data_IF_600748394226
#
_entry.id   IF_600748394226
#
_cell.length_a   1.000
_cell.length_b   1.000
_cell.length_c   1.000
_cell.angle_alpha   90.00
_cell.angle_beta   90.00
_cell.angle_gamma   90.00
#
_symmetry.space_group_name_H-M   'P 1'
#
loop_
_entity.id
_entity.type
_entity.pdbx_description
1 polymer ?
#
# COMPACT_ATOMS: atom_id res chain seq x y z
N UNK A 1 -7.01 -11.13 21.52
CA UNK A 1 -7.05 -11.40 19.88
C UNK A 1 -6.78 -10.48 19.59
N UNK A 2 -5.84 -10.26 19.13
CA UNK A 2 -5.06 -9.17 18.07
C UNK A 2 -5.99 -9.36 16.45
N UNK A 3 -6.79 -8.48 16.35
CA UNK A 3 -7.29 -8.26 15.63
C UNK A 3 -6.29 -8.59 13.54
N UNK A 4 -6.05 -9.23 13.24
CA UNK A 4 -5.01 -9.13 11.63
C UNK A 4 -6.00 -8.25 10.73
N UNK A 5 -4.89 -6.73 10.60
CA UNK A 5 -5.41 -5.78 10.32
C UNK A 5 -5.45 -6.33 8.73
N UNK A 6 -6.66 -5.67 8.07
CA UNK A 6 -6.04 -6.77 6.30
C UNK A 6 -5.27 -5.22 6.02
N UNK A 7 -5.09 -5.78 4.80
CA UNK A 7 -3.74 -5.25 3.96
C UNK A 7 -4.45 -3.66 3.57
N UNK A 8 -5.69 -3.70 3.16
CA UNK A 8 -6.31 -2.10 2.84
C UNK A 8 -6.08 -1.72 4.89
N UNK A 9 -6.29 -2.15 5.15
CA UNK A 9 -6.55 -1.01 6.62
C UNK A 9 -5.21 -0.80 6.73
N UNK A 10 -3.86 -1.11 6.68
CA UNK A 10 -2.43 -0.91 7.05
C UNK A 10 -2.20 -0.28 5.75
N UNK A 11 -2.32 -0.26 4.33
CA UNK A 11 -2.11 1.00 4.20
C UNK A 11 -3.12 2.53 3.75
N UNK A 12 -3.76 2.11 4.23
CA UNK A 12 -4.67 3.30 4.79
C UNK A 12 -3.99 3.93 5.99
N UNK A 13 -3.87 3.80 6.98
CA UNK A 13 -2.95 3.60 8.35
C UNK A 13 -1.81 4.38 8.45
N UNK A 14 -0.76 4.00 7.65
CA UNK A 14 0.40 4.00 6.95
C UNK A 14 0.54 5.48 6.12
N UNK A 15 -0.73 5.71 5.30
CA UNK A 15 -0.70 6.70 4.47
C UNK A 15 -1.28 8.01 5.39
N UNK A 16 -1.86 7.76 5.89
CA UNK A 16 -2.56 9.03 6.68
C UNK A 16 -1.68 9.53 8.14
N UNK A 17 -0.84 8.62 8.16
CA UNK A 17 0.23 8.82 9.69
C UNK A 17 1.08 9.79 8.95
N UNK A 18 1.41 9.26 7.49
CA UNK A 18 3.19 9.66 7.28
C UNK A 18 2.77 10.67 5.96
N UNK A 19 1.71 10.90 5.22
CA UNK A 19 1.54 11.07 3.67
C UNK A 19 2.22 10.07 2.45
N UNK A 20 3.32 9.67 3.38
CA UNK A 20 4.53 8.89 1.95
C UNK A 20 4.53 7.70 2.81
N UNK A 21 4.49 6.38 1.89
CA UNK A 21 4.82 4.99 2.00
C UNK A 21 6.15 4.85 1.80
N UNK A 22 6.97 4.20 1.53
CA UNK A 22 8.18 3.32 0.82
C UNK A 22 7.71 2.08 0.42
N UNK A 23 7.33 1.98 -0.84
CA UNK A 23 6.33 0.47 -1.34
C UNK A 23 7.27 -0.65 -1.30
N UNK A 24 8.75 -0.97 -1.09
CA UNK A 24 9.45 -2.23 -0.60
C UNK A 24 9.15 -1.97 0.98
N UNK A 25 8.97 -1.60 2.05
CA UNK A 25 8.22 -1.69 2.99
C UNK A 25 6.81 -1.99 3.41
N UNK A 26 6.33 -1.47 2.38
CA UNK A 26 4.99 -1.62 1.80
C UNK A 26 4.72 -3.30 1.93
N UNK A 27 5.65 -3.76 0.70
CA UNK A 27 6.04 -5.06 0.05
C UNK A 27 5.84 -5.87 1.10
N UNK A 28 7.30 -5.54 2.60
CA UNK A 28 8.11 -6.49 3.05
C UNK A 28 6.53 -7.01 4.05
N UNK A 29 5.77 -5.64 3.99
CA UNK A 29 4.83 -5.87 5.77
C UNK A 29 3.67 -6.95 5.03
N UNK A 30 3.08 -6.26 3.77
CA UNK A 30 2.14 -7.28 3.44
C UNK A 30 2.26 -8.50 2.65
N UNK A 31 3.48 -8.60 2.27
CA UNK A 31 3.81 -10.43 1.43
C UNK A 31 5.10 -11.07 1.95
N UNK A 32 5.58 -10.07 3.21
CA UNK A 32 6.75 -10.86 3.85
C UNK A 32 7.96 -10.78 2.93
N UNK A 33 8.05 -9.82 1.50
CA UNK A 33 9.29 -9.57 0.55
C UNK A 33 9.76 -8.00 0.10
N UNK A 34 10.57 -8.12 0.17
CA UNK A 34 11.29 -6.93 -0.42
C UNK A 34 11.50 -6.71 -1.68
N UNK A 35 11.40 -7.45 -2.44
CA UNK A 35 12.09 -7.61 -4.12
C UNK A 35 10.73 -7.22 -5.16
N UNK A 36 11.62 -6.74 -6.27
CA UNK A 36 10.46 -6.81 -6.91
C UNK A 36 8.90 -7.18 -7.61
N UNK A 37 9.04 -8.78 -7.53
CA UNK A 37 7.38 -8.88 -7.69
C UNK A 37 6.51 -8.93 -6.25
N UNK A 38 7.34 -8.97 -5.30
CA UNK A 38 6.53 -8.12 -4.05
C UNK A 38 6.00 -6.69 -4.19
N UNK A 39 6.93 -6.09 -4.53
CA UNK A 39 6.37 -4.64 -5.01
C UNK A 39 5.73 -4.99 -5.60
N UNK A 40 5.63 -5.31 -7.35
CA UNK A 40 4.57 -5.15 -8.40
C UNK A 40 3.30 -5.81 -7.97
N UNK A 41 3.18 -7.23 -6.52
CA UNK A 41 2.05 -7.12 -6.05
C UNK A 41 1.17 -6.17 -5.41
N UNK A 42 1.89 -5.28 -4.71
CA UNK A 42 1.99 -4.14 -3.69
C UNK A 42 0.97 -3.19 -5.19
N UNK A 43 1.54 -2.80 -6.13
CA UNK A 43 1.37 -2.02 -7.02
C UNK A 43 -0.31 -2.37 -7.48
N UNK A 44 -0.32 -4.11 -8.12
CA UNK A 44 -1.35 -4.33 -8.55
C UNK A 44 -2.26 -4.30 -7.52
N UNK A 45 -2.48 -4.62 -6.19
CA UNK A 45 -3.42 -4.31 -4.81
C UNK A 45 -3.83 -2.72 -4.93
N UNK A 46 -2.81 -1.67 -5.07
CA UNK A 46 -3.46 -0.80 -5.29
C UNK A 46 -4.10 -0.17 -6.32
N UNK A 47 -4.05 -0.98 -7.78
CA UNK A 47 -4.50 -0.49 -8.30
C UNK A 47 -5.94 -1.39 -8.80
N UNK A 48 -6.25 -2.60 -8.27
CA UNK A 48 -7.58 -3.14 -7.96
C UNK A 48 -8.40 -2.22 -6.91
N UNK A 49 -7.44 -1.97 -5.61
CA UNK A 49 -8.28 -0.90 -4.32
C UNK A 49 -9.18 0.12 -5.41
N UNK A 50 -8.18 1.38 -5.45
CA UNK A 50 -8.73 2.37 -6.81
C UNK A 50 -9.79 1.87 -7.39
N UNK A 51 -9.95 0.56 -8.24
CA UNK A 51 -11.28 0.45 -9.03
C UNK A 51 -12.63 0.20 -8.52
N UNK A 52 -12.60 0.24 -7.03
CA UNK A 52 -13.61 -0.23 -6.00
C UNK A 52 -13.85 0.63 -4.77
N UNK A 53 -12.93 1.34 -4.32
CA UNK A 53 -12.99 2.73 -3.62
C UNK A 53 -12.38 3.47 -3.79
N UNK A 54 -13.01 4.82 -3.64
CA UNK A 54 -12.52 6.42 -3.79
C UNK A 54 -11.37 6.83 -2.93
N UNK A 55 -11.20 6.06 -2.16
CA UNK A 55 -10.61 6.37 -1.25
C UNK A 55 -8.88 6.03 -1.47
N UNK A 56 -8.76 5.66 -2.48
CA UNK A 56 -7.86 4.77 -2.90
C UNK A 56 -7.48 5.74 -4.27
N UNK A 57 -8.59 6.30 -4.90
CA UNK A 57 -8.50 7.43 -6.52
C UNK A 57 -7.00 8.47 -5.87
N UNK A 58 -7.20 8.91 -4.18
CA UNK A 58 -6.29 10.13 -4.36
C UNK A 58 -4.64 9.45 -3.72
N UNK A 59 -4.28 8.34 -3.95
CA UNK A 59 -2.96 7.14 -3.89
C UNK A 59 -2.49 7.08 -5.06
N UNK A 60 -0.97 7.55 -5.42
CA UNK A 60 -0.28 7.58 -6.17
C UNK A 60 0.85 6.73 -6.15
N UNK A 61 1.52 5.93 -6.86
CA UNK A 61 2.71 5.26 -6.56
C UNK A 61 4.02 6.09 -7.73
N UNK A 62 5.17 6.79 -7.45
CA UNK A 62 5.86 7.02 -8.14
C UNK A 62 7.61 6.68 -7.72
N UNK A 63 8.54 6.20 -8.46
CA UNK A 63 10.08 6.44 -8.36
C UNK A 63 9.95 5.18 -6.46
N UNK A 64 9.09 4.60 -6.47
CA UNK A 64 9.28 3.54 -5.64
C UNK A 64 8.47 3.77 -4.06
N UNK A 65 7.76 5.23 -4.20
CA UNK A 65 6.86 6.06 -3.25
C UNK A 65 5.72 5.86 -3.78
N UNK A 66 4.55 5.49 -2.64
CA UNK A 66 3.32 5.56 -2.65
C UNK A 66 2.68 6.75 -1.65
N UNK A 67 2.18 7.56 -2.39
CA UNK A 67 1.99 8.78 -2.26
C UNK A 67 0.30 9.26 -1.18
N UNK A 68 -0.19 9.91 -0.80
CA UNK A 68 -1.43 10.27 -0.74
C UNK A 68 -1.63 11.82 -1.12
N UNK A 69 -2.36 11.88 -1.84
CA UNK A 69 -2.66 13.42 -3.08
C UNK A 69 -3.91 14.23 -2.63
#
# INVERSE_FOLDING_TARGET
MARQKTKKAYLLEMLGGHGNLDLADAAEKLYGDREELARLKVIRLLSAYRKKDKTFENIRVRSGIITYI
#
